data_IF_950826912189
#
_entry.id   IF_950826912189
#
_cell.length_a   1.000
_cell.length_b   1.000
_cell.length_c   1.000
_cell.angle_alpha   90.00
_cell.angle_beta   90.00
_cell.angle_gamma   90.00
#
_symmetry.space_group_name_H-M   'P 1'
#
loop_
_entity.id
_entity.type
_entity.pdbx_description
1 polymer ?
#
# COMPACT_ATOMS: atom_id res chain seq x y z
N UNK A 1 -30.30 -45.39 -14.40
CA UNK A 1 -28.72 -46.16 -14.43
C UNK A 1 -27.54 -45.45 -14.99
N UNK A 2 -26.56 -45.78 -14.11
CA UNK A 2 -25.81 -45.49 -14.58
C UNK A 2 -24.77 -44.01 -15.31
N UNK A 3 -23.50 -43.67 -14.25
CA UNK A 3 -22.97 -42.64 -14.22
C UNK A 3 -21.49 -42.82 -15.30
N UNK A 4 -21.24 -41.69 -15.43
CA UNK A 4 -19.85 -42.10 -15.88
C UNK A 4 -18.43 -40.82 -15.75
N UNK A 5 -18.11 -40.46 -15.08
CA UNK A 5 -17.09 -39.73 -14.78
C UNK A 5 -16.02 -40.06 -15.67
N UNK A 6 -15.42 -38.91 -16.38
CA UNK A 6 -13.66 -39.18 -16.73
C UNK A 6 -12.88 -37.55 -16.69
N UNK A 7 -11.77 -38.05 -15.39
CA UNK A 7 -10.79 -37.46 -15.11
C UNK A 7 -9.68 -37.62 -15.85
N UNK A 8 -9.18 -36.92 -16.62
CA UNK A 8 -7.78 -36.71 -17.57
C UNK A 8 -6.86 -36.32 -16.92
N UNK A 9 -6.01 -36.75 -16.09
CA UNK A 9 -4.89 -35.92 -15.39
C UNK A 9 -3.82 -36.05 -16.36
N UNK A 10 -3.09 -34.51 -16.89
CA UNK A 10 -1.75 -35.04 -17.70
C UNK A 10 -0.35 -34.39 -16.73
N UNK A 11 0.10 -35.41 -15.81
CA UNK A 11 1.32 -34.51 -15.43
C UNK A 11 2.25 -35.02 -16.09
N UNK A 12 3.03 -33.60 -16.87
CA UNK A 12 4.84 -34.27 -17.49
C UNK A 12 5.73 -33.23 -16.50
N UNK A 13 6.71 -33.99 -15.43
CA UNK A 13 7.73 -33.51 -15.37
C UNK A 13 8.81 -34.06 -15.55
N UNK A 14 9.45 -32.14 -16.30
CA UNK A 14 11.01 -32.82 -17.43
C UNK A 14 11.48 -32.04 -16.44
N UNK A 15 12.60 -33.19 -16.37
CA UNK A 15 14.09 -32.37 -15.06
C UNK A 15 14.94 -32.66 -16.42
N UNK A 16 15.87 -31.67 -16.57
CA UNK A 16 16.93 -31.65 -17.35
C UNK A 16 18.07 -31.06 -16.33
N UNK A 17 19.35 -32.56 -15.34
CA UNK A 17 20.37 -32.17 -14.58
C UNK A 17 21.25 -32.15 -16.25
N UNK A 18 22.53 -30.92 -16.21
CA UNK A 18 23.98 -31.19 -16.95
C UNK A 18 24.48 -29.87 -16.14
N UNK A 19 25.59 -30.70 -15.76
CA UNK A 19 27.10 -29.96 -15.34
C UNK A 19 28.07 -31.04 -15.11
N UNK A 20 29.15 -31.08 -15.42
CA UNK A 20 30.02 -29.77 -15.85
C UNK A 20 31.43 -30.19 -16.92
N UNK A 21 32.05 -29.26 -17.40
CA UNK A 21 33.23 -30.06 -18.38
C UNK A 21 34.22 -29.02 -18.27
N UNK A 22 34.87 -28.91 -17.60
CA UNK A 22 36.66 -28.16 -17.79
C UNK A 22 37.59 -28.40 -18.84
N UNK A 23 38.32 -27.25 -19.61
CA UNK A 23 38.57 -27.60 -21.00
C UNK A 23 39.94 -26.64 -21.06
N UNK A 24 41.15 -26.68 -20.58
CA UNK A 24 42.49 -26.07 -20.71
C UNK A 24 42.18 -25.49 -21.74
N UNK A 25 43.03 -24.02 -22.34
CA UNK A 25 44.02 -22.97 -22.97
C UNK A 25 45.11 -23.29 -22.50
N UNK A 26 45.81 -23.71 -23.37
CA UNK A 26 47.85 -23.58 -23.26
C UNK A 26 48.01 -23.06 -24.50
N UNK A 27 48.53 -21.44 -24.34
CA UNK A 27 49.88 -21.24 -24.84
C UNK A 27 49.36 -20.85 -26.51
N UNK A 28 50.00 -19.64 -26.81
CA UNK A 28 51.32 -19.35 -28.06
C UNK A 28 51.05 -17.85 -27.76
N UNK A 29 52.42 -17.20 -27.86
CA UNK A 29 53.70 -15.86 -28.43
C UNK A 29 53.15 -14.66 -27.26
N UNK A 30 54.18 -14.55 -26.68
CA UNK A 30 55.06 -13.22 -27.42
C UNK A 30 56.48 -12.91 -25.96
N UNK A 31 57.24 -13.11 -26.50
CA UNK A 31 58.10 -12.81 -25.85
C UNK A 31 59.07 -11.11 -25.56
N UNK A 32 59.34 -10.81 -24.62
CA UNK A 32 60.04 -9.41 -24.26
C UNK A 32 59.75 -7.92 -24.30
N UNK A 33 59.10 -7.03 -23.45
CA UNK A 33 60.01 -6.04 -23.03
C UNK A 33 59.48 -5.71 -22.05
N UNK A 34 60.69 -5.69 -20.83
CA UNK A 34 61.66 -4.86 -20.02
C UNK A 34 60.56 -3.76 -18.73
N UNK A 35 61.67 -3.53 -17.79
CA UNK A 35 61.42 -3.63 -16.58
C UNK A 35 60.78 -2.19 -16.02
N UNK A 36 60.41 -1.68 -15.36
CA UNK A 36 60.20 -0.24 -14.65
C UNK A 36 58.64 -0.02 -13.10
N UNK A 37 59.34 -0.49 -12.17
CA UNK A 37 59.25 0.24 -10.67
C UNK A 37 57.86 -0.34 -9.83
N UNK A 38 57.59 -0.61 -9.22
CA UNK A 38 56.15 -0.05 -8.45
C UNK A 38 56.41 1.03 -7.50
N UNK A 39 54.99 1.07 -6.98
CA UNK A 39 55.05 2.01 -5.88
C UNK A 39 53.69 3.11 -5.96
N UNK A 40 52.72 3.23 -5.50
CA UNK A 40 52.02 4.31 -4.84
C UNK A 40 50.64 3.99 -4.72
N UNK A 41 50.47 3.26 -3.77
CA UNK A 41 49.90 4.10 -2.36
C UNK A 41 48.19 4.48 -2.52
N UNK A 42 47.39 3.86 -1.54
CA UNK A 42 46.18 4.37 -1.15
C UNK A 42 45.85 5.05 -0.67
N UNK A 43 44.59 6.07 -1.21
CA UNK A 43 43.98 7.29 -1.26
C UNK A 43 42.62 6.29 -0.68
N UNK A 44 42.58 6.54 0.96
CA UNK A 44 41.60 7.18 1.98
C UNK A 44 40.75 8.58 1.79
N UNK A 45 39.67 8.50 1.76
CA UNK A 45 38.83 9.50 1.85
C UNK A 45 38.49 9.59 2.92
N UNK A 46 38.91 10.39 4.44
CA UNK A 46 38.30 10.74 5.17
C UNK A 46 37.61 12.26 4.93
N UNK A 47 36.16 12.50 4.97
CA UNK A 47 35.59 13.98 5.48
C UNK A 47 34.81 13.69 6.73
N UNK A 48 35.45 14.36 7.88
CA UNK A 48 34.87 14.94 8.63
C UNK A 48 33.64 15.44 9.04
N UNK A 49 33.61 15.24 10.47
CA UNK A 49 32.02 16.14 11.30
C UNK A 49 32.17 17.79 11.27
N UNK A 50 30.85 18.07 10.92
CA UNK A 50 30.66 19.64 11.74
C UNK A 50 28.67 19.47 11.89
N UNK A 51 29.28 20.00 13.07
CA UNK A 51 27.60 20.16 13.93
C UNK A 51 27.07 21.35 13.37
N UNK A 52 25.94 21.40 14.03
CA UNK A 52 25.04 22.58 14.67
C UNK A 52 24.92 23.98 13.78
N UNK A 53 23.66 24.61 13.47
CA UNK A 53 23.32 25.77 13.52
C UNK A 53 21.37 25.77 13.55
N UNK A 54 21.07 26.33 14.38
CA UNK A 54 19.48 25.97 14.81
C UNK A 54 18.83 27.22 14.27
N UNK A 55 18.14 27.14 13.58
CA UNK A 55 17.00 28.48 13.46
C UNK A 55 16.03 27.99 13.16
N UNK A 56 14.89 28.55 14.14
CA UNK A 56 13.42 28.22 15.13
C UNK A 56 12.49 29.43 13.77
N UNK A 57 11.50 28.86 13.60
CA UNK A 57 10.46 29.71 12.17
C UNK A 57 9.25 29.04 12.69
N UNK A 58 8.42 28.90 13.76
CA UNK A 58 7.20 29.10 13.81
C UNK A 58 6.24 29.01 12.53
N UNK A 59 5.53 27.98 12.19
CA UNK A 59 4.39 27.95 11.48
C UNK A 59 3.33 27.76 12.42
N UNK A 60 1.97 28.47 12.72
CA UNK A 60 1.00 28.38 13.51
C UNK A 60 -0.07 27.26 12.75
N UNK A 61 -0.63 26.54 14.46
CA UNK A 61 -0.91 25.59 14.42
C UNK A 61 -2.28 25.90 13.79
N UNK A 62 -3.19 25.56 12.60
CA UNK A 62 -4.56 25.58 12.62
C UNK A 62 -5.19 24.53 12.74
N UNK A 63 -5.68 24.45 14.29
CA UNK A 63 -6.73 23.11 15.04
C UNK A 63 -7.59 23.07 14.11
N UNK A 64 -7.65 22.46 13.19
CA UNK A 64 -9.02 21.90 12.77
C UNK A 64 -9.21 20.58 13.69
N UNK A 65 -10.40 21.03 14.65
CA UNK A 65 -11.26 19.83 15.59
C UNK A 65 -11.77 18.41 14.94
N UNK A 66 -10.55 17.68 14.97
CA UNK A 66 -10.64 16.02 14.00
C UNK A 66 -12.16 16.08 16.39
N UNK A 67 -12.91 15.26 15.55
CA UNK A 67 -14.24 15.19 16.13
C UNK A 67 -13.87 13.67 16.73
N UNK A 68 -13.77 13.72 17.96
CA UNK A 68 -13.94 12.38 18.47
C UNK A 68 -14.86 11.42 18.79
N UNK A 69 -14.78 10.74 17.57
CA UNK A 69 -16.02 9.28 17.85
C UNK A 69 -15.18 8.11 18.68
N UNK A 70 -16.14 7.60 19.20
CA UNK A 70 -15.35 6.23 20.62
C UNK A 70 -14.21 5.37 19.94
N UNK A 71 -13.49 6.14 20.70
CA UNK A 71 -11.60 4.92 20.83
C UNK A 71 -12.63 3.94 21.25
N UNK A 72 -12.61 2.80 20.32
CA UNK A 72 -12.27 1.51 20.73
C UNK A 72 -11.14 1.57 22.20
N UNK A 73 -11.78 0.25 22.99
CA UNK A 73 -10.54 1.22 24.04
C UNK A 73 -9.31 0.39 23.43
N UNK A 74 -8.34 1.14 23.31
CA UNK A 74 -6.78 1.43 22.96
C UNK A 74 -6.07 -0.19 23.30
N UNK A 75 -6.09 -1.30 23.05
CA UNK A 75 -5.24 -2.26 23.26
C UNK A 75 -3.93 -2.04 23.91
N UNK A 76 -3.65 -2.19 24.61
CA UNK A 76 -2.29 -1.90 25.29
C UNK A 76 -1.16 -2.42 24.92
N UNK A 77 -1.68 -3.17 23.86
CA UNK A 77 -0.49 -3.68 22.82
C UNK A 77 -0.62 -3.72 21.14
N UNK A 78 -1.35 -2.35 21.42
CA UNK A 78 -1.38 -1.46 19.92
C UNK A 78 -0.17 -0.06 19.94
N UNK A 79 0.16 0.42 18.82
CA UNK A 79 1.08 1.34 18.61
C UNK A 79 0.19 2.27 17.41
N UNK A 80 -1.09 2.95 17.66
CA UNK A 80 -0.92 4.23 16.73
C UNK A 80 -0.17 5.38 16.53
N UNK A 81 0.32 5.48 15.11
CA UNK A 81 0.77 6.23 14.58
C UNK A 81 1.09 6.44 13.04
N UNK A 82 1.58 8.53 13.06
CA UNK A 82 1.10 8.68 11.79
C UNK A 82 2.59 8.81 11.10
N UNK A 83 2.20 8.80 9.36
CA UNK A 83 3.82 8.67 8.74
C UNK A 83 3.20 10.23 7.28
N UNK A 84 4.21 9.90 6.70
CA UNK A 84 3.60 10.72 5.01
C UNK A 84 4.21 9.74 4.92
N UNK A 85 3.41 10.01 3.49
CA UNK A 85 4.20 9.46 1.44
C UNK A 85 5.12 9.69 1.68
N UNK A 86 6.31 8.34 1.24
CA UNK A 86 7.58 8.70 0.65
C UNK A 86 8.83 8.98 1.62
N UNK A 87 8.04 8.76 2.85
CA UNK A 87 8.90 8.70 4.18
C UNK A 87 8.98 7.17 4.92
N UNK A 88 10.31 6.65 5.35
CA UNK A 88 10.25 5.47 5.81
C UNK A 88 10.16 5.52 7.16
N UNK A 89 8.61 4.91 7.80
CA UNK A 89 8.88 4.95 9.22
C UNK A 89 9.23 3.16 9.70
N UNK A 90 9.42 3.21 11.21
CA UNK A 90 9.84 2.10 11.44
C UNK A 90 8.42 1.18 12.25
N UNK A 91 8.53 -0.32 11.88
CA UNK A 91 7.25 -1.32 12.69
C UNK A 91 7.41 -1.63 13.54
N UNK A 92 7.18 -1.53 14.94
CA UNK A 92 7.94 -2.29 15.94
C UNK A 92 7.87 -3.92 15.78
N UNK A 93 9.04 -4.70 16.81
CA UNK A 93 8.35 -6.01 16.54
C UNK A 93 7.84 -6.90 18.06
N UNK A 94 8.27 -7.67 18.92
CA UNK A 94 7.34 -8.22 19.75
C UNK A 94 5.78 -8.80 19.47
N UNK A 95 5.29 -8.59 18.87
CA UNK A 95 4.04 -9.56 18.24
C UNK A 95 2.84 -8.16 18.82
N UNK A 96 3.39 -6.75 18.78
CA UNK A 96 3.18 -5.91 19.15
C UNK A 96 2.27 -5.23 18.05
N UNK A 97 0.73 -4.92 17.79
CA UNK A 97 0.03 -4.29 16.54
C UNK A 97 0.49 -3.01 16.39
N UNK A 98 0.31 -2.89 15.47
CA UNK A 98 1.42 -1.05 15.12
C UNK A 98 0.10 -0.92 13.77
N UNK A 99 -0.11 0.54 14.04
CA UNK A 99 -1.15 1.44 12.92
C UNK A 99 -0.73 2.44 12.44
N UNK A 100 -0.20 2.54 10.99
CA UNK A 100 0.56 3.05 10.51
C UNK A 100 -0.58 3.99 9.32
N UNK A 101 -0.93 5.30 10.04
CA UNK A 101 -2.12 6.44 9.71
C UNK A 101 -1.48 7.16 8.52
N UNK A 102 -1.89 7.24 7.41
CA UNK A 102 -1.29 8.16 6.65
C UNK A 102 -2.32 9.40 6.01
N UNK A 103 -1.68 10.14 5.78
CA UNK A 103 -2.47 11.50 5.15
C UNK A 103 -4.18 11.38 4.44
N UNK A 104 -4.82 12.36 4.84
CA UNK A 104 -6.06 12.35 4.06
C UNK A 104 -6.19 12.78 3.25
N UNK A 105 -6.67 12.03 2.28
CA UNK A 105 -6.85 11.98 0.46
C UNK A 105 -8.13 12.94 0.10
N UNK A 106 -9.27 12.38 -0.84
CA UNK A 106 -9.85 13.06 -1.18
C UNK A 106 -10.92 12.36 -0.92
N UNK A 107 -10.79 11.57 -0.57
CA UNK A 107 -12.17 10.92 -0.30
C UNK A 107 -12.36 9.88 1.57
N UNK A 108 -10.35 10.00 1.74
CA UNK A 108 -10.43 8.85 3.09
C UNK A 108 -9.08 8.97 3.70
N UNK A 109 -8.52 7.96 4.40
CA UNK A 109 -6.69 7.97 4.52
C UNK A 109 -6.90 6.57 4.58
N UNK A 110 -5.28 5.93 3.89
CA UNK A 110 -4.91 4.83 4.07
C UNK A 110 -4.22 4.63 5.28
N UNK A 111 -4.68 3.25 5.62
CA UNK A 111 -3.47 2.92 6.91
C UNK A 111 -2.96 1.50 6.30
N UNK A 112 -2.00 1.45 7.31
CA UNK A 112 -1.22 0.01 6.66
C UNK A 112 -1.18 -0.63 8.92
N UNK A 113 -1.99 -1.57 9.17
CA UNK A 113 -1.45 -2.36 10.26
C UNK A 113 -0.52 -3.38 9.79
N UNK A 114 0.07 -3.59 10.84
CA UNK A 114 1.69 -4.80 11.08
C UNK A 114 1.63 -5.37 12.40
N UNK A 115 1.65 -6.66 12.63
CA UNK A 115 1.99 -7.32 13.58
C UNK A 115 3.04 -8.21 13.35
N UNK A 116 4.43 -8.68 14.10
CA UNK A 116 5.13 -9.75 14.08
C UNK A 116 6.52 -9.25 14.99
N UNK A 117 6.19 -10.46 15.49
CA UNK A 117 7.93 -10.97 16.14
C UNK A 117 9.25 -9.84 15.80
N UNK A 118 9.52 -9.95 14.72
CA UNK A 118 10.31 -9.36 14.23
C UNK A 118 10.27 -7.86 13.62
N UNK A 119 10.78 -6.81 13.84
CA UNK A 119 10.44 -5.47 13.50
C UNK A 119 10.69 -5.26 11.79
N UNK A 120 10.13 -4.50 11.49
CA UNK A 120 10.17 -3.61 9.93
C UNK A 120 10.15 -2.10 9.28
N UNK A 121 10.28 -1.69 8.23
CA UNK A 121 10.71 -0.51 7.79
C UNK A 121 9.52 -0.21 6.63
N UNK A 122 8.39 0.15 6.93
CA UNK A 122 7.17 0.71 6.04
C UNK A 122 7.52 1.79 5.26
N UNK A 123 7.31 2.04 3.79
CA UNK A 123 7.50 3.37 3.07
C UNK A 123 6.17 2.87 2.44
N UNK A 124 5.37 3.92 2.13
CA UNK A 124 4.16 4.02 1.81
C UNK A 124 4.50 5.03 0.50
N UNK A 125 4.33 5.16 -0.99
CA UNK A 125 4.25 5.94 -1.97
C UNK A 125 2.94 6.41 -2.59
N UNK A 126 2.72 7.60 -2.98
CA UNK A 126 1.83 7.82 -3.60
C UNK A 126 2.22 7.76 -5.66
N UNK A 127 1.21 7.16 -6.08
CA UNK A 127 1.49 7.19 -7.44
C UNK A 127 0.40 7.66 -8.61
N UNK A 128 0.60 9.00 -8.81
CA UNK A 128 -0.56 10.13 -9.56
C UNK A 128 -1.24 9.88 -10.55
N UNK A 129 0.10 8.05 -11.33
CA UNK A 129 -0.65 7.93 -12.27
C UNK A 129 -1.07 6.02 -12.51
N UNK A 130 -1.80 6.01 -11.42
CA UNK A 130 -2.15 4.40 -11.57
C UNK A 130 -2.64 3.39 -12.57
N UNK A 131 -2.38 2.46 -12.43
CA UNK A 131 -2.92 1.32 -13.50
C UNK A 131 -4.59 1.05 -13.70
N UNK A 132 -5.09 0.90 -14.62
CA UNK A 132 -6.25 0.91 -14.72
C UNK A 132 -7.25 0.68 -14.23
N UNK A 133 -8.64 0.22 -13.55
CA UNK A 133 -9.56 -0.05 -12.44
C UNK A 133 -9.87 -1.05 -12.92
N UNK A 134 -10.52 -2.60 -12.24
CA UNK A 134 -11.24 -3.44 -12.20
C UNK A 134 -12.42 -3.07 -13.22
N UNK A 135 -12.70 -4.02 -14.09
CA UNK A 135 -14.22 -3.63 -15.08
C UNK A 135 -15.20 -3.73 -13.86
N UNK A 136 -16.14 -2.43 -13.62
CA UNK A 136 -17.37 -2.33 -12.92
C UNK A 136 -17.20 -1.71 -11.52
N UNK A 137 -15.86 -1.37 -11.59
CA UNK A 137 -15.51 0.04 -10.44
C UNK A 137 -14.81 1.26 -11.08
N UNK A 138 -15.43 2.26 -10.06
CA UNK A 138 -14.45 3.55 -10.60
C UNK A 138 -13.62 3.79 -9.28
N UNK A 139 -12.27 4.09 -9.29
CA UNK A 139 -11.14 4.52 -8.55
C UNK A 139 -11.88 6.15 -7.75
N UNK A 140 -11.69 5.11 -5.79
CA UNK A 140 -12.55 6.04 -5.01
C UNK A 140 -11.61 7.10 -4.83
N UNK A 141 -10.03 6.95 -5.13
CA UNK A 141 -8.90 8.14 -4.82
C UNK A 141 -8.03 8.24 -6.34
N UNK A 142 -7.33 9.36 -6.75
CA UNK A 142 -7.11 9.52 -7.77
C UNK A 142 -5.28 9.06 -7.94
N UNK A 143 -4.96 8.41 -6.97
CA UNK A 143 -4.11 8.03 -6.53
C UNK A 143 -4.42 6.59 -6.56
N UNK A 144 -3.03 5.39 -6.25
CA UNK A 144 -2.39 4.52 -5.71
C UNK A 144 -1.92 4.27 -5.17
N UNK A 145 -1.01 3.56 -3.74
CA UNK A 145 -0.08 3.69 -2.60
C UNK A 145 0.75 2.15 -2.99
N UNK A 146 1.82 2.81 -3.35
CA UNK A 146 2.96 1.63 -3.32
C UNK A 146 3.43 1.84 -2.13
N UNK A 147 3.21 -0.18 -1.59
CA UNK A 147 3.47 -0.47 -0.05
C UNK A 147 4.82 -1.10 -0.28
N UNK A 148 6.33 -0.41 0.28
CA UNK A 148 7.43 -1.18 0.45
C UNK A 148 8.09 -1.67 1.98
N UNK A 149 8.21 -3.12 2.24
CA UNK A 149 8.34 -3.38 3.40
C UNK A 149 9.51 -3.83 3.77
N UNK A 150 10.97 -2.98 4.28
CA UNK A 150 11.85 -3.70 4.43
C UNK A 150 12.21 -4.51 5.76
N UNK A 151 12.67 -5.81 5.22
CA UNK A 151 12.51 -7.20 6.01
C UNK A 151 11.39 -8.28 5.28
N UNK A 152 10.66 -7.47 4.07
CA UNK A 152 10.02 -8.52 3.37
C UNK A 152 8.73 -8.96 4.43
N UNK A 153 7.76 -9.55 3.29
CA UNK A 153 6.62 -9.09 3.90
C UNK A 153 6.10 -10.86 4.43
N UNK A 154 6.77 -11.87 4.17
CA UNK A 154 6.46 -13.19 4.29
C UNK A 154 6.18 -13.64 6.06
N UNK A 155 5.72 -14.51 5.94
CA UNK A 155 5.21 -14.97 7.24
C UNK A 155 5.10 -14.04 7.98
N UNK A 156 4.30 -13.00 8.23
CA UNK A 156 4.11 -11.69 9.10
C UNK A 156 3.07 -12.58 10.03
N UNK A 157 2.66 -11.64 11.21
CA UNK A 157 1.64 -12.54 11.92
C UNK A 157 0.37 -11.90 11.66
N UNK A 158 0.11 -10.72 11.21
CA UNK A 158 -0.82 -9.61 11.04
C UNK A 158 -0.16 -8.34 9.70
N UNK A 159 -0.92 -8.85 8.47
CA UNK A 159 -0.57 -7.70 7.27
C UNK A 159 -2.45 -7.00 6.66
N UNK A 160 -2.46 -5.90 7.38
CA UNK A 160 -3.37 -5.04 6.81
C UNK A 160 -3.25 -3.65 5.42
N UNK A 161 -3.78 -3.70 4.80
CA UNK A 161 -4.02 -2.36 3.87
C UNK A 161 -5.54 -1.96 4.14
N UNK A 162 -6.05 -0.96 4.73
CA UNK A 162 -7.00 -0.26 5.09
C UNK A 162 -7.38 0.88 4.86
N UNK A 163 -8.63 1.50 4.43
CA UNK A 163 -9.04 2.50 4.32
C UNK A 163 -9.98 3.21 4.98
N UNK A 164 -10.09 3.61 5.81
CA UNK A 164 -11.02 5.06 6.61
C UNK A 164 -11.34 6.22 5.82
N UNK A 165 -13.01 5.86 5.65
CA UNK A 165 -13.56 7.10 4.90
C UNK A 165 -13.18 8.28 5.77
N UNK A 166 -13.16 9.58 4.97
CA UNK A 166 -13.35 10.17 5.87
C UNK A 166 -14.64 11.23 5.85
N UNK A 167 -15.05 12.00 7.17
CA UNK A 167 -16.30 12.35 7.35
C UNK A 167 -16.77 12.80 6.23
N UNK A 168 -15.49 14.37 5.80
CA UNK A 168 -16.13 14.89 4.34
C UNK A 168 -16.78 14.23 3.25
N UNK A 169 -16.05 13.05 3.07
CA UNK A 169 -16.75 12.05 1.52
C UNK A 169 -17.95 11.27 2.30
N UNK A 170 -18.03 10.80 3.38
CA UNK A 170 -19.97 10.32 3.88
C UNK A 170 -20.42 11.24 3.61
N UNK A 171 -19.84 12.52 4.64
CA UNK A 171 -21.30 13.40 4.20
C UNK A 171 -21.63 14.19 3.09
N UNK A 172 -20.67 14.04 1.79
CA UNK A 172 -21.37 13.80 0.49
C UNK A 172 -21.40 12.73 0.01
N UNK A 173 -21.94 11.60 0.84
CA UNK A 173 -22.66 10.78 0.03
C UNK A 173 -21.96 9.90 -0.73
N UNK A 174 -20.64 9.88 -0.36
CA UNK A 174 -19.99 8.45 -0.84
C UNK A 174 -20.26 7.49 -0.01
N UNK A 175 -20.60 5.89 -0.44
CA UNK A 175 -21.09 4.57 -0.16
C UNK A 175 -19.51 3.83 -0.50
N UNK A 176 -19.25 3.71 0.55
CA UNK A 176 -17.74 2.50 0.69
C UNK A 176 -18.08 1.49 1.42
N UNK A 177 -19.35 1.28 1.50
CA UNK A 177 -19.82 -0.51 2.20
C UNK A 177 -19.75 -1.71 0.69
N UNK A 178 -19.79 -1.32 -0.55
CA UNK A 178 -19.57 -2.12 -1.29
C UNK A 178 -18.25 -1.66 -1.84
N UNK A 179 -17.31 -1.27 -1.74
CA UNK A 179 -16.11 -0.98 -1.78
C UNK A 179 -14.94 -2.24 -2.49
N UNK A 180 -13.94 -1.77 -2.78
CA UNK A 180 -13.17 -2.70 -2.81
C UNK A 180 -11.45 -2.30 -2.29
N UNK A 181 -10.67 -3.12 -1.73
CA UNK A 181 -9.21 -2.62 -1.57
C UNK A 181 -8.89 -3.67 -3.10
N UNK A 182 -8.12 -3.24 -4.27
CA UNK A 182 -7.64 -3.76 -5.12
C UNK A 182 -5.94 -3.91 -5.26
N UNK A 183 -5.14 -4.47 -5.88
CA UNK A 183 -3.93 -4.99 -5.92
C UNK A 183 -3.81 -4.53 -7.54
N UNK A 184 -2.39 -4.49 -7.60
CA UNK A 184 -2.23 -4.13 -9.52
C UNK A 184 -1.35 -5.14 -9.77
N UNK A 185 -1.79 -6.11 -10.33
CA UNK A 185 -1.18 -6.82 -11.26
C UNK A 185 -0.37 -6.25 -12.49
N UNK A 186 1.05 -5.95 -11.50
CA UNK A 186 1.85 -5.73 -12.71
C UNK A 186 1.88 -5.71 -14.13
N UNK A 187 1.96 -7.40 -14.69
CA UNK A 187 1.83 -7.95 -15.90
C UNK A 187 0.73 -6.83 -16.77
N UNK A 188 -0.49 -7.30 -16.38
CA UNK A 188 -1.75 -6.25 -17.00
C UNK A 188 -2.03 -5.18 -16.69
N UNK A 189 -0.80 -4.08 -15.99
CA UNK A 189 -0.96 -2.54 -15.37
C UNK A 189 -2.93 -2.65 -15.25
N UNK A 190 -3.45 -3.72 -14.54
CA UNK A 190 -4.44 -3.28 -13.98
C UNK A 190 -5.09 -4.04 -12.15
N UNK A 191 -6.10 -3.22 -11.81
CA UNK A 191 -6.33 -3.60 -10.49
C UNK A 191 -6.65 -4.91 -10.77
N UNK A 192 -6.59 -5.58 -9.36
CA UNK A 192 -7.61 -6.90 -9.22
C UNK A 192 -8.18 -6.78 -7.79
N UNK A 193 -9.49 -7.11 -7.53
CA UNK A 193 -9.75 -7.26 -6.28
C UNK A 193 -10.94 -8.31 -5.95
N UNK A 194 -11.27 -9.12 -4.97
CA UNK A 194 -11.70 -9.90 -4.18
C UNK A 194 -10.47 -10.96 -3.71
N UNK A 195 -11.31 -12.12 -3.51
CA UNK A 195 -10.84 -12.69 -2.68
C UNK A 195 -9.33 -13.83 -3.14
N UNK A 196 -8.86 -13.45 -4.29
CA UNK A 196 -7.30 -13.73 -4.82
C UNK A 196 -6.42 -12.28 -4.25
N UNK A 197 -6.99 -11.45 -3.81
CA UNK A 197 -6.42 -10.22 -3.26
C UNK A 197 -6.30 -10.54 -1.60
N UNK A 198 -7.04 -10.96 -0.54
CA UNK A 198 -6.98 -10.82 0.80
C UNK A 198 -8.44 -10.76 0.93
N UNK A 199 -9.00 -10.90 2.37
CA UNK A 199 -9.90 -11.12 2.65
C UNK A 199 -10.37 -9.90 3.44
N UNK A 200 -11.45 -9.43 2.57
CA UNK A 200 -12.30 -8.02 2.75
C UNK A 200 -13.12 -7.84 3.99
N UNK A 201 -13.00 -6.63 4.44
CA UNK A 201 -14.58 -6.48 5.28
C UNK A 201 -14.62 -5.10 5.59
N UNK A 202 -16.30 -4.62 5.37
CA UNK A 202 -16.61 -3.21 5.98
C UNK A 202 -17.03 -3.04 7.15
N UNK A 203 -15.96 -2.32 8.05
CA UNK A 203 -16.42 -2.04 9.05
C UNK A 203 -17.01 -0.80 9.55
N UNK A 204 -18.95 -0.95 9.72
CA UNK A 204 -19.37 0.16 9.84
C UNK A 204 -19.35 1.33 10.19
N UNK A 205 -19.18 0.89 11.80
CA UNK A 205 -18.45 1.84 13.13
C UNK A 205 -17.59 2.33 12.66
N UNK A 206 -16.51 1.91 12.21
CA UNK A 206 -15.52 3.26 11.19
C UNK A 206 -15.62 3.84 10.35
N UNK A 207 -16.72 3.45 8.94
CA UNK A 207 -16.90 3.37 8.01
C UNK A 207 -15.15 3.24 7.43
N UNK A 208 -14.69 1.75 7.37
CA UNK A 208 -13.22 0.92 7.20
C UNK A 208 -13.73 0.15 6.00
N UNK A 209 -12.63 0.09 5.05
CA UNK A 209 -13.00 -0.89 4.34
C UNK A 209 -10.74 -1.68 5.04
N UNK A 210 -11.49 -2.83 5.45
CA UNK A 210 -10.34 -3.40 5.79
C UNK A 210 -9.90 -4.56 5.09
N UNK A 211 -8.77 -4.94 4.36
CA UNK A 211 -8.07 -6.45 3.31
C UNK A 211 -6.85 -6.88 4.32
N UNK A 212 -7.08 -7.77 4.90
CA UNK A 212 -6.53 -8.70 5.55
C UNK A 212 -5.22 -9.26 4.26
N UNK A 213 -3.90 -9.83 4.22
CA UNK A 213 -3.49 -10.16 3.26
C UNK A 213 -2.04 -11.16 3.66
N UNK A 214 -2.08 -12.04 2.84
CA UNK A 214 -0.62 -12.97 2.91
C UNK A 214 0.79 -11.68 2.47
N UNK A 215 0.59 -10.34 2.05
CA UNK A 215 1.60 -10.19 1.55
C UNK A 215 1.21 -8.27 0.97
N UNK A 216 1.78 -7.66 2.26
CA UNK A 216 1.25 -6.05 1.95
C UNK A 216 2.04 -5.35 0.76
N UNK A 217 3.12 -6.06 0.27
CA UNK A 217 4.18 -5.16 -0.75
C UNK A 217 3.57 -5.32 -1.76
N UNK A 218 3.52 -4.26 -2.40
CA UNK A 218 2.58 -3.96 -4.07
C UNK A 218 2.03 -2.62 -3.80
N UNK A 219 1.40 -2.50 -5.29
CA UNK A 219 0.19 -1.39 -5.70
C UNK A 219 -1.24 -1.15 -5.01
N UNK A 220 -1.48 -0.49 -4.10
CA UNK A 220 -2.98 -0.69 -3.59
C UNK A 220 -3.45 0.50 -4.45
N UNK A 221 -5.02 0.29 -4.15
CA UNK A 221 -5.77 1.64 -5.01
C UNK A 221 -7.50 1.39 -4.54
N UNK A 222 -8.09 2.01 -3.82
CA UNK A 222 -9.33 1.59 -3.04
C UNK A 222 -10.37 2.06 -4.44
N UNK A 223 -11.56 1.06 -4.70
CA UNK A 223 -12.21 1.45 -5.50
C UNK A 223 -13.82 0.90 -4.87
N UNK A 224 -14.65 1.64 -5.73
CA UNK A 224 -15.97 1.59 -5.67
C UNK A 224 -17.03 1.23 -6.63
N UNK A 225 -17.98 0.46 -6.75
CA UNK A 225 -18.83 -0.09 -7.98
C UNK A 225 -19.15 1.70 -8.87
N UNK A 226 -19.32 1.08 -10.14
CA UNK A 226 -19.29 2.24 -11.13
C UNK A 226 -20.71 2.80 -10.93
N UNK A 227 -20.14 4.38 -10.97
CA UNK A 227 -21.87 5.29 -10.59
C UNK A 227 -21.76 5.69 -8.72
N UNK A 228 -21.25 4.45 -7.88
CA UNK A 228 -21.64 5.01 -6.49
C UNK A 228 -20.53 6.47 -6.31
N UNK A 229 -19.58 6.54 -6.79
CA UNK A 229 -18.28 7.95 -6.31
C UNK A 229 -19.68 9.27 -6.40
N UNK A 230 -20.30 9.29 -7.63
CA UNK A 230 -20.94 10.28 -8.06
C UNK A 230 -22.01 10.69 -7.19
N UNK A 231 -22.11 11.12 -5.92
CA UNK A 231 -23.04 11.64 -4.80
C UNK A 231 -24.18 12.21 -6.05
N UNK A 232 -25.15 12.20 -5.89
CA UNK A 232 -26.43 12.53 -6.34
C UNK A 232 -26.60 14.33 -5.34
N UNK A 233 -26.06 15.34 -5.96
CA UNK A 233 -26.42 16.46 -5.13
C UNK A 233 -27.83 15.99 -4.77
N UNK A 234 -28.31 16.12 -3.41
CA UNK A 234 -29.31 16.44 -2.96
C UNK A 234 -30.14 17.44 -3.65
N UNK A 235 -31.29 17.34 -4.58
CA UNK A 235 -31.84 18.61 -5.39
C UNK A 235 -32.49 18.97 -3.51
N UNK A 236 -32.25 20.29 -3.32
CA UNK A 236 -32.67 21.22 -2.02
C UNK A 236 -34.31 20.90 -2.82
N UNK A 237 -35.34 20.67 -1.81
CA UNK A 237 -36.56 20.82 -1.95
C UNK A 237 -37.12 22.03 -2.62
N UNK A 238 -37.76 22.35 -3.46
CA UNK A 238 -37.56 23.85 -4.02
C UNK A 238 -38.80 24.45 -3.28
N UNK A 239 -39.13 25.44 -2.71
CA UNK A 239 -40.14 25.77 -2.31
C UNK A 239 -40.85 26.84 -3.60
N UNK A 240 -41.88 26.63 -2.99
CA UNK A 240 -43.11 27.24 -3.83
C UNK A 240 -44.27 26.62 -4.58
N UNK A 241 -45.45 26.69 -3.98
CA UNK A 241 -46.49 27.06 -4.38
C UNK A 241 -47.72 26.64 -3.36
N UNK A 242 -48.75 27.85 -2.83
CA UNK A 242 -48.96 28.86 -3.41
C UNK A 242 -50.14 29.10 -1.92
N UNK A 243 -49.76 30.82 -1.64
CA UNK A 243 -50.81 31.47 -1.11
C UNK A 243 -52.51 31.31 -1.53
N UNK A 244 -53.26 30.18 -0.98
CA UNK A 244 -55.10 30.90 -1.70
C UNK A 244 -55.23 31.89 -1.25
N UNK A 245 -55.49 32.84 -2.04
CA UNK A 245 -56.96 34.30 -1.83
C UNK A 245 -58.17 33.47 -2.53
N UNK A 246 -58.99 33.43 -2.20
CA UNK A 246 -60.84 33.79 -2.57
C UNK A 246 -61.27 34.69 -2.35
N UNK A 247 -62.21 35.45 -3.77
CA UNK A 247 -62.74 36.36 -3.90
C UNK A 247 -63.22 35.59 -4.63
#
# INVERSE_FOLDING_TARGET
MKLNYSILMAVQVLSVLAHPSGGKKQTTTAVAAAAGTEVAASAVSTIADAAAATTTAAGAATTSAAAVKEEEEKDPNEVVQQSKFGVAVNLGGGDIKTDTNFPVGKNGNLEIEFKNTAARVLRVTENTTPGTAPTGFDFLEPVSYKVELGGGAKNLTLQKVDYIQSAASKAAGVDISKGQVGRLCAESNTFVVGAGVGELEFEADENELTLTVDNMVGEWAIFVPTGAAAATPATGAGAGAGVATPA
#
